data_IF_109174101410
#
_entry.id   IF_109174101410
#
_cell.length_a   1.000
_cell.length_b   1.000
_cell.length_c   1.000
_cell.angle_alpha   90.00
_cell.angle_beta   90.00
_cell.angle_gamma   90.00
#
_symmetry.space_group_name_H-M   'P 1'
#
loop_
_entity.id
_entity.type
_entity.pdbx_description
1 polymer ?
#
# COMPACT_ATOMS: atom_id res chain seq x y z
N UNK A 1 36.69 9.12 19.58
CA UNK A 1 35.56 8.31 18.87
C UNK A 1 34.22 7.29 19.38
N UNK A 2 34.73 6.67 20.48
CA UNK A 2 34.51 5.39 21.08
C UNK A 2 32.92 6.42 22.10
N UNK A 3 33.32 7.73 22.40
CA UNK A 3 32.13 8.47 23.44
C UNK A 3 31.36 9.11 22.03
N UNK A 4 31.57 9.22 20.89
CA UNK A 4 30.75 9.91 20.54
C UNK A 4 29.77 9.00 19.49
N UNK A 5 29.97 7.70 19.16
CA UNK A 5 29.23 6.29 18.67
C UNK A 5 28.10 6.30 20.13
N UNK A 6 28.34 5.84 21.11
CA UNK A 6 27.69 5.99 22.22
C UNK A 6 26.63 6.84 22.74
N UNK A 7 26.87 8.31 22.54
CA UNK A 7 26.04 9.32 22.57
C UNK A 7 25.17 9.46 21.57
N UNK A 8 25.71 9.18 20.38
CA UNK A 8 24.96 9.31 18.71
C UNK A 8 23.39 8.21 19.14
N UNK A 9 23.86 6.81 19.78
CA UNK A 9 23.44 5.15 19.81
C UNK A 9 22.20 6.14 21.16
N UNK A 10 22.52 6.44 22.50
CA UNK A 10 21.59 7.02 23.11
C UNK A 10 20.53 7.84 22.28
N UNK A 11 21.17 8.94 21.59
CA UNK A 11 20.32 10.20 21.25
C UNK A 11 19.74 9.19 20.48
N UNK A 12 19.76 8.14 19.38
CA UNK A 12 18.66 8.04 18.20
C UNK A 12 17.44 6.90 19.10
N UNK A 13 18.09 6.38 20.07
CA UNK A 13 17.17 5.68 21.27
C UNK A 13 16.19 6.32 21.72
N UNK A 14 16.26 7.85 22.03
CA UNK A 14 15.83 8.59 22.43
C UNK A 14 14.72 9.40 21.67
N UNK A 15 15.27 9.09 20.19
CA UNK A 15 14.37 10.13 19.20
C UNK A 15 13.41 8.86 18.53
N UNK A 16 13.56 7.79 18.95
CA UNK A 16 12.58 6.75 18.49
C UNK A 16 11.18 6.77 19.43
N UNK A 17 12.08 6.64 20.84
CA UNK A 17 10.79 7.35 21.96
C UNK A 17 9.69 8.08 21.88
N UNK A 18 10.49 9.61 21.38
CA UNK A 18 9.89 10.57 21.31
C UNK A 18 9.11 10.53 19.84
N UNK A 19 9.46 9.96 18.77
CA UNK A 19 8.48 10.25 17.77
C UNK A 19 7.57 8.91 17.95
N UNK A 20 7.45 7.86 18.71
CA UNK A 20 6.44 6.65 19.25
C UNK A 20 5.49 7.62 20.03
N UNK A 21 6.38 8.70 21.14
CA UNK A 21 4.99 9.27 22.01
C UNK A 21 4.42 10.54 21.13
N UNK A 22 5.30 10.72 20.18
CA UNK A 22 4.21 11.96 19.21
C UNK A 22 3.22 11.54 18.35
N UNK A 23 3.94 10.25 18.07
CA UNK A 23 2.63 9.66 17.19
C UNK A 23 1.03 9.21 18.35
N UNK A 24 1.52 8.88 19.06
CA UNK A 24 0.63 8.19 20.32
C UNK A 24 -0.54 9.43 20.10
N UNK A 25 -0.33 10.70 20.15
CA UNK A 25 -1.13 11.44 20.29
C UNK A 25 -1.76 12.43 19.15
N UNK A 26 -0.81 11.67 18.17
CA UNK A 26 -1.71 12.61 16.71
C UNK A 26 -3.28 12.14 16.35
N UNK A 27 -4.12 12.81 16.21
CA UNK A 27 -5.04 12.45 15.83
C UNK A 27 -5.15 11.09 14.42
N UNK A 28 -6.22 10.71 14.10
CA UNK A 28 -6.25 10.15 13.43
C UNK A 28 -7.57 10.14 12.16
N UNK A 29 -7.79 9.86 11.33
CA UNK A 29 -8.78 9.65 10.05
C UNK A 29 -9.56 10.51 10.92
N UNK A 30 -9.04 12.44 10.12
CA UNK A 30 -9.89 13.62 10.23
C UNK A 30 -11.08 14.13 11.82
N UNK A 31 -10.45 13.02 12.60
CA UNK A 31 -11.07 13.41 13.91
C UNK A 31 -9.96 14.07 14.84
N UNK A 32 -10.56 14.56 15.93
CA UNK A 32 -9.99 16.03 16.37
C UNK A 32 -9.13 15.38 18.18
N UNK A 33 -9.48 14.26 18.42
CA UNK A 33 -9.32 13.56 19.69
C UNK A 33 -8.14 13.17 19.06
N UNK A 34 -7.21 12.64 20.29
CA UNK A 34 -6.27 11.55 20.09
C UNK A 34 -6.91 9.96 19.82
N UNK A 35 -5.86 9.24 19.32
CA UNK A 35 -6.31 7.93 19.79
C UNK A 35 -6.81 6.93 21.45
N UNK A 36 -7.46 6.44 21.56
CA UNK A 36 -7.36 5.91 22.35
C UNK A 36 -6.39 4.54 22.63
N UNK A 37 -5.75 4.09 21.69
CA UNK A 37 -4.71 3.11 21.27
C UNK A 37 -3.91 3.26 19.97
N UNK A 38 -2.59 3.41 20.44
CA UNK A 38 -1.42 3.23 19.04
C UNK A 38 -0.87 1.97 19.21
N UNK A 39 -0.52 1.55 17.72
CA UNK A 39 -0.21 0.16 17.39
C UNK A 39 0.85 0.28 16.84
N UNK A 40 2.10 -0.24 17.28
CA UNK A 40 3.64 0.00 16.98
C UNK A 40 3.75 -1.51 16.35
N UNK A 41 4.18 -1.29 15.19
CA UNK A 41 4.72 -3.09 14.55
C UNK A 41 6.27 -2.75 14.43
N UNK A 42 6.72 -3.42 15.23
CA UNK A 42 8.71 -3.86 15.16
C UNK A 42 8.37 -4.71 14.31
N UNK A 43 9.10 -4.98 13.21
CA UNK A 43 9.20 -5.85 11.90
C UNK A 43 10.49 -6.42 12.57
N UNK A 44 11.06 -7.71 11.79
CA UNK A 44 12.16 -8.49 11.75
C UNK A 44 11.66 -9.82 13.24
N UNK A 45 12.94 -10.54 13.19
CA UNK A 45 12.78 -11.62 13.90
C UNK A 45 13.70 -11.14 15.24
N UNK A 46 13.43 -11.36 16.58
CA UNK A 46 13.72 -11.20 17.57
C UNK A 46 15.08 -12.12 17.51
N UNK A 47 16.17 -10.71 17.79
CA UNK A 47 17.47 -10.87 17.81
C UNK A 47 18.19 -10.57 16.96
N UNK A 48 17.48 -10.04 15.57
CA UNK A 48 18.42 -9.76 14.63
C UNK A 48 18.81 -8.40 14.93
N UNK A 49 19.80 -8.30 14.49
CA UNK A 49 20.62 -6.91 14.46
C UNK A 49 20.29 -5.36 14.05
N UNK A 50 19.31 -5.38 13.32
CA UNK A 50 18.73 -4.43 12.83
C UNK A 50 17.20 -3.79 13.64
N UNK A 51 17.00 -4.85 14.33
CA UNK A 51 16.02 -4.78 15.06
C UNK A 51 16.78 -4.17 16.69
N UNK A 52 17.63 -4.49 17.20
CA UNK A 52 18.21 -4.28 18.29
C UNK A 52 18.10 -2.99 18.91
N UNK A 53 18.41 -1.89 17.74
CA UNK A 53 18.09 -0.09 18.48
C UNK A 53 16.45 0.01 18.67
N UNK A 54 15.85 -0.32 18.62
CA UNK A 54 14.20 -0.10 18.26
C UNK A 54 13.77 -1.11 19.89
N UNK A 55 14.23 -2.71 19.75
CA UNK A 55 14.03 -2.96 21.23
C UNK A 55 14.44 -2.67 22.54
N UNK A 56 15.64 -2.29 22.41
CA UNK A 56 15.99 -1.47 23.04
C UNK A 56 15.36 0.05 23.70
N UNK A 57 15.14 0.64 22.41
CA UNK A 57 14.11 2.37 22.37
C UNK A 57 13.11 1.89 23.53
N UNK A 58 12.66 0.35 22.86
CA UNK A 58 10.84 0.03 23.47
C UNK A 58 10.92 -0.38 24.98
N UNK A 59 12.35 -1.09 25.47
CA UNK A 59 12.33 -1.31 26.66
C UNK A 59 12.47 -0.28 27.47
N UNK A 60 13.57 0.60 26.78
CA UNK A 60 13.54 2.04 27.73
C UNK A 60 11.84 2.85 27.99
N UNK A 61 11.32 2.96 27.01
CA UNK A 61 10.00 3.52 26.51
C UNK A 61 9.10 3.03 27.35
N UNK A 62 9.10 1.31 28.00
CA UNK A 62 7.95 1.38 28.75
C UNK A 62 8.74 1.78 30.20
N UNK A 63 9.70 1.47 30.37
CA UNK A 63 10.24 2.40 32.10
C UNK A 63 10.05 3.64 31.96
N UNK A 64 9.68 4.74 31.01
CA UNK A 64 9.61 6.15 31.00
C UNK A 64 8.25 5.99 30.91
N UNK A 65 7.25 5.81 30.48
CA UNK A 65 5.86 5.74 30.30
C UNK A 65 4.64 5.00 31.54
N UNK A 66 5.32 4.16 32.03
CA UNK A 66 5.20 3.14 32.80
C UNK A 66 4.37 1.33 32.29
N UNK A 67 4.52 1.12 32.97
CA UNK A 67 4.04 -0.40 32.68
C UNK A 67 2.18 -0.36 31.81
N UNK A 68 1.74 0.17 32.68
CA UNK A 68 0.14 0.49 32.71
C UNK A 68 0.35 0.79 31.65
N UNK A 69 0.78 1.70 30.54
CA UNK A 69 0.81 2.32 29.29
C UNK A 69 1.42 1.85 27.95
N UNK A 70 1.79 1.00 28.28
CA UNK A 70 2.34 -0.30 27.31
C UNK A 70 2.17 -1.30 27.03
N UNK A 71 1.84 -2.26 26.19
CA UNK A 71 1.03 -3.76 26.36
C UNK A 71 2.49 -4.18 25.46
N UNK A 72 2.92 -5.50 25.78
CA UNK A 72 3.61 -5.95 24.56
C UNK A 72 3.51 -7.11 24.21
N UNK A 73 2.79 -7.49 22.70
CA UNK A 73 1.98 -8.44 22.10
C UNK A 73 3.22 -8.94 21.00
N UNK A 74 3.36 -10.28 21.40
CA UNK A 74 4.72 -11.25 20.73
C UNK A 74 4.08 -12.27 20.01
N UNK A 75 4.14 -11.81 18.30
CA UNK A 75 3.44 -12.99 17.44
C UNK A 75 4.48 -13.71 17.02
N UNK A 76 4.07 -14.79 17.50
CA UNK A 76 4.95 -16.45 16.97
C UNK A 76 4.20 -17.31 16.14
N UNK A 77 5.06 -18.42 15.56
CA UNK A 77 4.67 -19.58 14.98
C UNK A 77 4.94 -20.73 15.76
N UNK A 78 3.28 -21.82 15.70
CA UNK A 78 3.39 -22.47 16.56
C UNK A 78 2.94 -23.83 15.15
N UNK A 79 4.71 -24.25 14.77
CA UNK A 79 3.96 -25.26 13.61
C UNK A 79 3.44 -26.43 14.03
N UNK A 80 2.43 -26.81 13.23
CA UNK A 80 1.53 -28.34 13.12
C UNK A 80 2.37 -29.26 12.13
N UNK A 81 2.96 -30.62 12.97
CA UNK A 81 3.75 -31.15 12.06
C UNK A 81 3.10 -32.50 12.29
N UNK A 82 3.62 -33.17 10.65
CA UNK A 82 3.14 -34.60 10.41
C UNK A 82 1.31 -35.06 10.61
N UNK A 83 1.48 -36.42 10.19
CA UNK A 83 -0.07 -36.50 10.29
C UNK A 83 -0.85 -36.70 11.33
N UNK A 84 -0.43 -36.45 12.82
CA UNK A 84 -0.97 -37.05 13.84
C UNK A 84 -1.08 -34.87 14.00
N UNK A 85 -1.00 -33.98 13.58
CA UNK A 85 -1.13 -32.39 13.65
C UNK A 85 -0.76 -31.91 15.11
N UNK A 86 0.57 -32.75 15.50
CA UNK A 86 1.20 -32.34 16.59
C UNK A 86 1.87 -30.86 16.86
N UNK A 87 1.31 -30.15 17.37
CA UNK A 87 1.62 -28.58 17.90
C UNK A 87 2.69 -28.56 18.50
N UNK A 88 3.90 -28.14 17.97
CA UNK A 88 5.54 -27.45 18.07
C UNK A 88 5.43 -26.24 18.84
N UNK A 89 5.41 -26.07 20.26
CA UNK A 89 5.88 -25.17 20.98
C UNK A 89 7.29 -23.97 21.50
N UNK A 90 7.89 -24.87 21.06
CA UNK A 90 9.49 -24.57 20.89
C UNK A 90 10.21 -23.56 20.30
N UNK A 91 9.24 -22.83 19.04
CA UNK A 91 9.90 -22.02 18.29
C UNK A 91 9.56 -20.88 19.20
N UNK A 92 8.16 -20.66 19.58
CA UNK A 92 7.67 -19.82 20.47
C UNK A 92 8.43 -19.61 21.51
N UNK A 93 8.74 -20.50 22.47
CA UNK A 93 9.98 -21.02 23.53
C UNK A 93 10.64 -20.16 22.91
N UNK A 94 11.44 -20.37 22.41
CA UNK A 94 12.56 -20.13 21.68
C UNK A 94 12.63 -18.20 21.56
N UNK A 95 11.78 -17.83 20.84
CA UNK A 95 11.60 -16.47 20.61
C UNK A 95 11.34 -15.63 21.77
N UNK A 96 10.17 -16.24 22.93
CA UNK A 96 9.91 -15.41 24.09
C UNK A 96 10.95 -15.69 24.73
N UNK A 97 11.82 -16.43 25.02
CA UNK A 97 13.36 -16.54 26.12
C UNK A 97 14.21 -15.82 25.30
N UNK A 98 14.52 -15.47 23.84
CA UNK A 98 15.59 -13.83 23.57
C UNK A 98 14.79 -12.85 23.42
N UNK A 99 13.52 -12.85 23.51
CA UNK A 99 13.13 -11.17 23.98
C UNK A 99 13.20 -10.65 25.46
N UNK A 100 12.89 -11.77 26.31
CA UNK A 100 13.33 -11.70 27.52
C UNK A 100 14.81 -11.25 28.04
N UNK A 101 15.53 -11.84 26.97
CA UNK A 101 16.90 -11.87 27.31
C UNK A 101 17.40 -9.97 26.77
N UNK A 102 16.76 -9.87 26.29
CA UNK A 102 16.49 -8.35 25.97
C UNK A 102 16.09 -7.46 26.77
N UNK A 103 15.39 -8.13 27.87
CA UNK A 103 15.03 -7.41 28.99
C UNK A 103 13.23 -6.99 28.54
N UNK A 104 12.66 -7.76 27.30
CA UNK A 104 10.82 -7.59 27.49
C UNK A 104 10.37 -8.60 27.43
N UNK A 105 9.46 -8.72 28.31
CA UNK A 105 8.28 -9.49 28.57
C UNK A 105 7.25 -9.68 28.02
N UNK A 106 6.56 -10.20 27.34
CA UNK A 106 4.97 -10.14 26.23
C UNK A 106 4.18 -9.84 27.72
N UNK A 107 3.36 -9.61 27.45
CA UNK A 107 1.64 -9.47 28.17
C UNK A 107 1.11 -10.76 27.11
N UNK A 108 1.13 -10.37 26.11
CA UNK A 108 0.14 -11.69 25.31
C UNK A 108 1.04 -12.14 24.25
N UNK A 109 0.89 -13.18 23.53
CA UNK A 109 1.37 -14.08 23.04
C UNK A 109 0.26 -14.44 21.61
N UNK A 110 0.19 -13.83 20.58
CA UNK A 110 -0.29 -14.13 19.54
C UNK A 110 0.50 -15.47 18.92
N UNK A 111 -0.17 -16.67 18.80
CA UNK A 111 -0.07 -17.47 18.20
C UNK A 111 -0.11 -17.72 16.41
N UNK A 112 0.43 -17.92 16.19
CA UNK A 112 0.12 -18.14 14.30
C UNK A 112 0.18 -19.78 14.33
N UNK A 113 -0.61 -20.54 13.72
CA UNK A 113 -0.52 -21.68 13.03
C UNK A 113 -1.64 -21.81 11.97
N UNK A 114 -1.52 -23.20 11.47
CA UNK A 114 -2.87 -23.53 10.51
C UNK A 114 -3.54 -24.41 10.82
N UNK A 115 -3.71 -24.46 12.43
CA UNK A 115 -5.31 -24.87 13.21
C UNK A 115 -5.37 -24.36 14.04
N UNK A 116 -6.45 -24.17 14.82
CA UNK A 116 -6.95 -23.68 16.19
C UNK A 116 -5.85 -24.81 17.22
N UNK A 117 -5.12 -23.81 18.34
CA UNK A 117 -4.36 -24.22 19.15
C UNK A 117 -5.24 -24.74 20.65
N UNK A 118 -4.80 -26.29 20.64
CA UNK A 118 -5.57 -27.31 21.78
C UNK A 118 -5.31 -26.18 23.00
N UNK A 119 -5.81 -26.64 24.06
CA UNK A 119 -5.44 -25.61 25.49
C UNK A 119 -4.48 -26.04 25.72
N UNK A 120 -4.33 -27.59 26.13
CA UNK A 120 -2.93 -28.31 26.68
C UNK A 120 -1.81 -26.96 25.82
N UNK A 121 -1.95 -27.03 24.46
CA UNK A 121 -0.87 -26.43 24.12
C UNK A 121 -0.40 -24.86 24.29
N UNK A 122 -1.63 -24.05 24.63
CA UNK A 122 -1.83 -22.76 25.02
C UNK A 122 -1.35 -22.95 26.98
N UNK A 123 -2.00 -24.05 27.52
CA UNK A 123 -1.80 -24.05 29.02
C UNK A 123 0.01 -24.17 28.70
N UNK A 124 1.13 -24.87 27.88
CA UNK A 124 2.15 -25.17 28.01
C UNK A 124 2.73 -24.09 27.68
N UNK A 125 2.22 -23.48 26.85
CA UNK A 125 3.25 -21.86 26.07
C UNK A 125 3.02 -21.02 27.55
N UNK A 126 1.83 -20.74 28.27
CA UNK A 126 1.58 -19.73 29.04
C UNK A 126 2.43 -20.13 30.23
N UNK A 127 2.68 -21.64 30.99
CA UNK A 127 3.88 -21.89 31.86
C UNK A 127 4.88 -21.66 31.41
N UNK A 128 5.74 -22.06 30.44
CA UNK A 128 6.79 -22.25 29.30
C UNK A 128 7.00 -20.32 29.35
N UNK A 129 6.33 -19.23 28.72
CA UNK A 129 6.51 -17.98 28.56
C UNK A 129 6.40 -16.99 29.69
N UNK A 130 5.85 -17.42 30.94
CA UNK A 130 5.28 -16.67 31.70
C UNK A 130 4.13 -15.28 31.59
N UNK A 131 3.16 -15.77 31.03
CA UNK A 131 2.14 -15.13 30.38
C UNK A 131 0.78 -16.06 31.67
N UNK A 132 0.07 -15.34 31.48
CA UNK A 132 -1.82 -15.92 31.68
C UNK A 132 -1.93 -16.56 30.56
N UNK A 133 -2.74 -18.12 30.78
CA UNK A 133 -3.44 -19.03 29.76
C UNK A 133 -4.17 -17.86 28.83
N UNK A 134 -4.75 -17.23 29.39
CA UNK A 134 -6.05 -15.98 28.26
C UNK A 134 -5.08 -15.14 27.76
N UNK A 135 -3.73 -15.18 27.98
CA UNK A 135 -3.24 -14.49 27.31
C UNK A 135 -2.58 -15.10 26.11
N UNK A 136 -3.01 -16.36 26.27
CA UNK A 136 -2.32 -17.14 24.96
C UNK A 136 -3.42 -17.35 23.71
N UNK A 137 -2.82 -16.28 22.76
CA UNK A 137 -4.37 -16.46 21.55
C UNK A 137 -3.42 -17.02 20.43
N UNK A 138 -4.99 -18.19 20.20
CA UNK A 138 -4.87 -18.66 18.52
C UNK A 138 -5.16 -18.08 17.25
N UNK A 139 -4.23 -18.23 16.80
CA UNK A 139 -4.45 -17.21 15.28
C UNK A 139 -4.24 -18.28 14.31
N UNK A 140 -5.83 -18.73 13.76
CA UNK A 140 -5.13 -20.18 12.73
C UNK A 140 -5.51 -19.31 11.27
N UNK A 141 -4.68 -20.21 10.25
CA UNK A 141 -5.41 -19.88 9.10
C UNK A 141 -6.98 -19.79 8.57
N UNK A 142 -7.54 -18.99 7.87
CA UNK A 142 -9.03 -18.29 8.03
C UNK A 142 -8.63 -17.94 6.40
N UNK A 143 -10.25 -18.59 6.04
CA UNK A 143 -10.63 -18.06 4.29
C UNK A 143 -10.06 -16.13 3.91
N UNK A 144 -10.21 -15.15 4.81
CA UNK A 144 -9.59 -13.83 4.37
C UNK A 144 -9.36 -13.63 5.60
N UNK A 145 -7.90 -12.15 5.67
CA UNK A 145 -7.46 -12.05 6.89
C UNK A 145 -8.11 -11.16 8.00
N UNK A 146 -9.14 -10.47 7.31
CA UNK A 146 -10.23 -10.00 8.14
C UNK A 146 -11.44 -10.80 9.22
N UNK A 147 -11.36 -11.63 9.25
CA UNK A 147 -11.23 -12.86 10.46
C UNK A 147 -10.58 -12.59 11.30
N UNK A 148 -9.36 -12.27 11.31
CA UNK A 148 -8.29 -12.44 12.68
C UNK A 148 -8.71 -11.40 13.63
N UNK A 149 -8.72 -9.96 13.34
CA UNK A 149 -9.31 -8.83 14.65
C UNK A 149 -10.69 -9.79 14.90
N UNK A 150 -11.79 -10.68 14.64
CA UNK A 150 -12.90 -11.36 15.38
C UNK A 150 -12.74 -12.46 16.01
N UNK A 151 -11.51 -13.02 15.33
CA UNK A 151 -11.15 -14.36 15.99
C UNK A 151 -10.33 -13.94 17.33
N UNK A 152 -9.38 -12.71 17.49
CA UNK A 152 -8.94 -12.22 18.61
C UNK A 152 -9.92 -11.71 19.87
N UNK A 153 -11.15 -10.74 18.97
CA UNK A 153 -12.03 -10.17 20.04
C UNK A 153 -12.81 -11.34 21.00
N UNK A 154 -13.45 -12.65 20.14
CA UNK A 154 -13.75 -13.86 20.35
C UNK A 154 -13.11 -14.50 21.70
N UNK A 155 -11.48 -14.16 21.77
CA UNK A 155 -10.47 -14.77 22.75
C UNK A 155 -10.32 -13.95 23.53
N UNK A 156 -11.32 -12.35 23.85
CA UNK A 156 -10.99 -11.41 24.95
C UNK A 156 -10.34 -10.34 24.68
N UNK A 157 -9.76 -10.57 23.65
CA UNK A 157 -8.28 -9.26 23.52
C UNK A 157 -8.10 -8.23 23.61
N UNK A 158 -10.11 -6.91 23.94
CA UNK A 158 -10.11 -5.71 24.55
C UNK A 158 -10.15 -6.01 26.01
N UNK A 159 -10.64 -7.20 26.99
CA UNK A 159 -10.41 -6.97 27.92
C UNK A 159 -9.30 -7.41 28.55
N UNK A 160 -8.17 -7.94 27.34
CA UNK A 160 -6.60 -8.24 28.20
C UNK A 160 -6.28 -6.83 28.19
N UNK A 161 -6.86 -6.16 27.24
CA UNK A 161 -5.73 -4.55 26.99
C UNK A 161 -6.81 -4.02 27.71
N UNK A 162 -7.74 -4.08 28.74
CA UNK A 162 -8.26 -3.23 29.42
C UNK A 162 -9.22 -1.60 28.49
N UNK A 163 -9.15 -1.98 27.38
CA UNK A 163 -10.55 -1.15 26.57
C UNK A 163 -11.12 -1.51 26.94
N UNK A 164 -11.98 -0.88 27.06
CA UNK A 164 -14.08 -0.94 26.57
C UNK A 164 -14.39 -1.43 25.45
N UNK A 165 -14.78 -2.29 24.82
CA UNK A 165 -15.65 -3.04 23.61
C UNK A 165 -16.92 -3.07 23.90
N UNK A 166 -17.92 -1.94 24.85
CA UNK A 166 -19.47 -1.71 25.07
C UNK A 166 -19.86 -1.60 23.37
N UNK A 167 -19.41 -0.92 22.17
CA UNK A 167 -19.68 -0.84 21.33
C UNK A 167 -19.65 -1.67 20.25
N UNK A 168 -20.07 -2.64 19.64
CA UNK A 168 -19.94 -3.62 18.94
C UNK A 168 -20.08 -2.92 17.45
N UNK A 169 -20.66 -1.67 17.19
CA UNK A 169 -21.59 -1.20 16.42
C UNK A 169 -20.08 -1.61 14.64
N UNK A 170 -19.36 -1.01 15.30
CA UNK A 170 -17.64 -1.06 14.47
C UNK A 170 -17.52 -2.61 13.99
N UNK A 171 -17.30 -3.60 15.28
CA UNK A 171 -16.95 -4.74 14.87
C UNK A 171 -18.32 -5.45 14.10
N UNK A 172 -19.59 -5.15 14.00
CA UNK A 172 -20.42 -5.24 13.69
C UNK A 172 -20.23 -5.42 12.01
N UNK A 173 -19.94 -4.43 11.85
CA UNK A 173 -19.78 -3.84 10.04
C UNK A 173 -18.31 -4.36 9.70
N UNK A 174 -17.71 -4.65 10.48
CA UNK A 174 -16.04 -5.42 9.96
C UNK A 174 -16.75 -7.12 10.04
N UNK A 175 -17.37 -7.48 11.34
CA UNK A 175 -17.81 -8.74 11.07
C UNK A 175 -18.63 -9.18 9.01
N UNK A 176 -19.79 -8.01 9.02
CA UNK A 176 -20.34 -8.61 7.69
C UNK A 176 -19.36 -8.19 6.26
N UNK A 177 -18.43 -7.17 6.50
CA UNK A 177 -17.54 -7.18 5.41
C UNK A 177 -16.37 -8.54 5.20
N UNK A 178 -16.25 -8.66 6.58
CA UNK A 178 -15.46 -9.97 6.37
C UNK A 178 -16.07 -11.49 5.67
N UNK A 179 -17.20 -11.50 6.20
CA UNK A 179 -18.71 -12.58 5.97
C UNK A 179 -18.82 -12.79 4.08
N UNK A 180 -18.79 -10.59 3.86
CA UNK A 180 -19.23 -11.09 2.25
C UNK A 180 -18.30 -11.33 1.54
N UNK A 181 -17.07 -10.56 1.78
CA UNK A 181 -15.81 -11.30 1.01
C UNK A 181 -15.69 -12.36 0.70
N UNK A 182 -15.72 -13.53 1.93
CA UNK A 182 -16.12 -14.93 1.22
C UNK A 182 -17.02 -15.28 0.81
N UNK A 183 -18.10 -14.73 0.22
CA UNK A 183 -19.27 -14.88 -0.28
C UNK A 183 -19.17 -14.23 -1.73
N UNK A 184 -18.41 -13.51 -2.18
CA UNK A 184 -18.12 -13.05 -3.38
C UNK A 184 -18.09 -13.80 -4.71
N UNK A 185 -18.85 -13.83 -5.45
CA UNK A 185 -19.06 -14.71 -6.98
C UNK A 185 -18.89 -13.79 -7.92
N UNK A 186 -19.15 -12.51 -8.05
CA UNK A 186 -19.12 -11.93 -9.25
C UNK A 186 -17.78 -11.78 -9.65
N UNK A 187 -17.11 -12.49 -10.61
CA UNK A 187 -15.25 -11.84 -10.72
C UNK A 187 -15.17 -9.97 -11.51
N UNK A 188 -13.57 -9.87 -10.99
CA UNK A 188 -13.53 -8.39 -11.78
C UNK A 188 -11.92 -8.94 -12.15
N UNK A 189 -11.30 -8.80 -13.20
CA UNK A 189 -9.91 -9.18 -13.59
C UNK A 189 -9.27 -7.47 -13.59
N UNK A 190 -8.09 -7.41 -13.27
CA UNK A 190 -7.46 -6.12 -13.36
C UNK A 190 -6.06 -6.58 -13.92
N UNK A 191 -5.33 -5.97 -15.41
CA UNK A 191 -3.99 -6.30 -15.70
C UNK A 191 -3.40 -5.27 -15.03
N UNK A 192 -2.61 -6.02 -13.74
CA UNK A 192 -1.62 -5.11 -13.34
C UNK A 192 0.20 -4.97 -14.46
N UNK A 193 0.27 -4.02 -14.96
CA UNK A 193 1.79 -3.91 -16.06
C UNK A 193 2.78 -3.22 -15.05
N UNK A 194 3.14 -3.97 -14.35
CA UNK A 194 4.31 -3.49 -13.59
C UNK A 194 6.48 -4.40 -14.32
N UNK A 195 6.80 -4.17 -13.26
CA UNK A 195 8.21 -5.33 -13.27
C UNK A 195 8.23 -5.81 -12.28
N UNK A 196 8.81 -6.98 -12.66
CA UNK A 196 9.22 -7.98 -11.49
C UNK A 196 7.92 -8.67 -10.67
N UNK A 197 7.12 -9.18 -11.83
CA UNK A 197 6.09 -9.20 -11.56
C UNK A 197 6.21 -10.81 -10.64
N UNK A 198 6.83 -11.50 -10.46
CA UNK A 198 7.31 -12.52 -9.78
C UNK A 198 7.25 -12.19 -8.33
N UNK A 199 7.49 -11.20 -7.71
CA UNK A 199 7.93 -10.71 -6.17
C UNK A 199 5.98 -9.74 -5.98
N UNK A 200 5.67 -10.32 -5.62
CA UNK A 200 4.28 -9.40 -5.19
C UNK A 200 4.17 -8.95 -3.96
N UNK A 201 5.22 -8.78 -3.15
CA UNK A 201 5.47 -8.13 -2.27
C UNK A 201 6.33 -6.42 -2.30
N UNK A 202 6.23 -6.38 -3.58
CA UNK A 202 6.86 -5.45 -3.91
C UNK A 202 5.70 -4.36 -4.30
N UNK A 203 4.63 -4.93 -4.33
CA UNK A 203 3.02 -4.07 -4.93
C UNK A 203 1.95 -4.32 -3.96
N UNK A 204 2.78 -4.40 -2.58
CA UNK A 204 1.82 -5.18 -1.88
C UNK A 204 0.89 -4.41 -1.57
N UNK A 205 0.86 -3.39 -1.16
CA UNK A 205 0.24 -1.41 -1.17
C UNK A 205 -0.85 -1.51 -2.12
N UNK A 206 -0.40 -1.69 -3.17
CA UNK A 206 -1.29 -1.57 -4.34
C UNK A 206 -2.10 -2.86 -4.87
N UNK A 207 -1.88 -3.69 -4.32
CA UNK A 207 -2.86 -5.30 -4.03
C UNK A 207 -4.08 -5.21 -3.04
N UNK A 208 -3.73 -4.65 -2.04
CA UNK A 208 -4.28 -4.20 -0.49
C UNK A 208 -5.54 -3.47 -1.26
N UNK A 209 -4.73 -1.99 -1.83
CA UNK A 209 -5.93 -1.13 -2.31
C UNK A 209 -6.95 -1.82 -3.49
N UNK A 210 -6.22 -2.33 -4.36
CA UNK A 210 -7.20 -3.37 -5.12
C UNK A 210 -8.39 -4.22 -4.30
N UNK A 211 -7.84 -5.11 -3.48
CA UNK A 211 -9.15 -5.70 -2.60
C UNK A 211 -9.96 -4.90 -1.97
N UNK A 212 -9.10 -3.69 -1.11
CA UNK A 212 -10.37 -2.80 -0.80
C UNK A 212 -11.38 -2.53 -1.52
N UNK A 213 -10.82 -2.07 -2.84
CA UNK A 213 -11.60 -1.36 -3.80
C UNK A 213 -12.60 -2.56 -4.21
N UNK A 214 -12.27 -3.70 -4.31
CA UNK A 214 -13.51 -5.02 -5.10
C UNK A 214 -13.80 -5.42 -3.73
N UNK A 215 -13.98 -5.18 -2.81
CA UNK A 215 -14.65 -5.49 -1.60
C UNK A 215 -15.90 -4.52 -1.29
N UNK A 216 -15.80 -3.13 -1.61
CA UNK A 216 -16.49 -2.34 -1.87
C UNK A 216 -17.56 -2.08 -3.02
N UNK A 217 -16.95 -2.60 -4.07
CA UNK A 217 -18.19 -3.22 -5.25
C UNK A 217 -18.37 -4.16 -5.63
N UNK A 218 -17.83 -5.20 -4.69
CA UNK A 218 -18.73 -6.65 -4.11
C UNK A 218 -18.24 -7.36 -5.40
N UNK A 219 -17.23 -7.51 -5.82
CA UNK A 219 -16.48 -8.12 -6.91
C UNK A 219 -15.17 -9.26 -5.85
N UNK A 220 -15.06 -9.89 -6.87
CA UNK A 220 -13.98 -11.11 -6.25
C UNK A 220 -12.85 -10.66 -7.22
N UNK A 221 -11.57 -10.23 -7.12
CA UNK A 221 -11.04 -9.45 -7.80
C UNK A 221 -9.69 -10.83 -8.09
N UNK A 222 -9.53 -10.67 -9.03
CA UNK A 222 -8.33 -11.23 -10.46
C UNK A 222 -7.23 -10.54 -10.49
N UNK A 223 -6.31 -11.02 -10.35
CA UNK A 223 -4.95 -9.98 -10.67
C UNK A 223 -4.45 -10.45 -11.71
N UNK A 224 -4.07 -10.17 -13.57
CA UNK A 224 -3.18 -10.81 -14.22
C UNK A 224 -2.21 -9.92 -14.37
N UNK A 225 -0.99 -10.65 -13.90
CA UNK A 225 0.41 -9.91 -13.66
C UNK A 225 0.70 -10.04 -15.16
N UNK A 226 1.52 -8.89 -15.59
CA UNK A 226 1.80 -8.30 -16.87
C UNK A 226 3.17 -8.12 -16.87
N UNK A 227 4.33 -8.61 -17.21
CA UNK A 227 5.80 -7.95 -17.06
C UNK A 227 5.42 -6.91 -18.17
N UNK A 228 5.94 -5.34 -17.91
CA UNK A 228 5.57 -4.40 -19.26
C UNK A 228 6.98 -5.10 -19.98
N UNK A 229 7.79 -5.12 -20.00
CA UNK A 229 9.02 -5.36 -21.23
C UNK A 229 7.91 -6.39 -22.25
N UNK A 230 7.47 -7.32 -21.62
CA UNK A 230 6.76 -8.52 -22.59
C UNK A 230 5.33 -7.87 -23.82
N UNK A 231 5.17 -6.54 -23.20
CA UNK A 231 4.15 -5.69 -24.23
C UNK A 231 4.93 -5.06 -25.01
N UNK A 232 6.65 -5.41 -25.27
CA UNK A 232 7.29 -4.08 -26.31
C UNK A 232 7.38 -5.22 -27.66
N UNK A 233 7.56 -4.53 -28.93
CA UNK A 233 7.60 -4.59 -29.72
C UNK A 233 8.99 -5.39 -30.21
N UNK A 234 9.71 -5.32 -29.68
CA UNK A 234 11.23 -6.30 -30.00
C UNK A 234 10.77 -7.93 -29.07
N UNK A 235 9.97 -7.93 -28.35
CA UNK A 235 9.80 -9.05 -28.02
C UNK A 235 8.68 -9.70 -28.49
N UNK A 236 8.38 -9.07 -29.30
CA UNK A 236 7.12 -10.12 -30.83
C UNK A 236 8.37 -10.70 -31.34
N UNK A 237 9.59 -10.63 -31.80
CA UNK A 237 9.96 -11.13 -32.65
C UNK A 237 11.76 -12.05 -31.76
N UNK A 238 11.87 -11.98 -30.47
CA UNK A 238 12.86 -12.46 -30.01
C UNK A 238 12.05 -13.62 -29.03
N UNK A 239 10.60 -13.43 -28.74
CA UNK A 239 9.86 -14.25 -27.67
C UNK A 239 8.52 -13.92 -27.74
N UNK A 240 7.83 -14.63 -29.14
CA UNK A 240 6.84 -14.48 -29.33
C UNK A 240 5.45 -15.03 -28.63
N UNK A 241 6.05 -16.21 -27.46
CA UNK A 241 5.14 -16.90 -27.08
C UNK A 241 4.89 -16.01 -25.67
N UNK A 242 5.97 -15.10 -25.05
CA UNK A 242 5.57 -14.15 -23.32
C UNK A 242 5.13 -13.09 -24.19
N UNK A 243 5.11 -13.04 -25.72
CA UNK A 243 4.71 -11.70 -26.22
C UNK A 243 3.21 -11.65 -26.25
N UNK A 244 2.68 -12.22 -27.28
CA UNK A 244 1.47 -13.24 -27.23
C UNK A 244 0.51 -12.80 -25.48
N UNK A 245 1.37 -13.87 -24.91
CA UNK A 245 0.48 -14.27 -23.50
C UNK A 245 0.42 -13.10 -22.75
N UNK A 246 1.42 -11.97 -23.08
CA UNK A 246 0.85 -10.90 -22.44
C UNK A 246 0.36 -10.05 -22.84
N UNK A 247 0.00 -9.65 -24.07
CA UNK A 247 -1.26 -8.92 -24.72
C UNK A 247 -2.44 -9.88 -24.66
N UNK A 248 -2.78 -11.31 -24.49
CA UNK A 248 -4.04 -11.89 -24.24
C UNK A 248 -4.32 -11.40 -22.62
N UNK A 249 -3.35 -11.69 -21.80
CA UNK A 249 -4.04 -11.07 -20.64
C UNK A 249 -4.03 -9.89 -20.00
N UNK A 250 -3.64 -8.66 -21.17
CA UNK A 250 -4.18 -7.22 -21.24
C UNK A 250 -5.57 -7.46 -21.52
N UNK A 251 -5.63 -8.31 -23.31
CA UNK A 251 -6.91 -7.85 -23.38
C UNK A 251 -8.19 -8.66 -22.76
N UNK A 252 -7.90 -9.74 -22.37
CA UNK A 252 -9.07 -10.28 -21.24
C UNK A 252 -9.19 -9.76 -20.12
N UNK A 253 -8.49 -8.60 -19.70
CA UNK A 253 -8.91 -8.05 -18.25
C UNK A 253 -9.86 -7.16 -18.57
N UNK A 254 -10.47 -6.55 -17.70
CA UNK A 254 -11.81 -5.61 -17.12
C UNK A 254 -11.14 -4.21 -17.21
N UNK A 255 -9.61 -3.87 -16.21
CA UNK A 255 -9.44 -3.06 -16.46
C UNK A 255 -7.75 -3.33 -16.38
N UNK A 256 -7.49 -1.94 -16.58
CA UNK A 256 -5.65 -1.52 -16.60
C UNK A 256 -5.00 -1.09 -15.36
N UNK A 257 -3.68 -1.33 -14.69
CA UNK A 257 -3.69 -0.51 -13.58
C UNK A 257 -1.70 -0.48 -14.04
N UNK A 258 -0.91 0.67 -13.77
CA UNK A 258 0.32 0.81 -14.57
C UNK A 258 0.47 1.44 -13.16
N UNK A 259 2.08 1.19 -12.32
CA UNK A 259 1.99 1.14 -11.14
C UNK A 259 3.49 2.19 -11.22
N UNK A 260 3.62 2.38 -9.92
CA UNK A 260 4.61 3.05 -9.76
C UNK A 260 5.97 2.80 -9.91
N UNK A 261 6.90 3.56 -10.07
CA UNK A 261 8.02 2.70 -10.72
C UNK A 261 9.54 3.72 -10.90
N UNK A 262 10.44 3.04 -11.12
CA UNK A 262 11.59 3.90 -11.37
C UNK A 262 12.37 3.08 -12.91
N UNK A 263 13.24 3.99 -13.30
CA UNK A 263 13.95 3.37 -14.47
C UNK A 263 13.42 3.20 -15.78
N UNK A 264 14.00 3.05 -16.65
CA UNK A 264 13.60 2.75 -18.16
C UNK A 264 12.84 1.34 -18.40
N UNK A 265 13.17 0.59 -17.55
CA UNK A 265 13.05 -1.21 -18.00
C UNK A 265 11.69 -1.39 -18.42
N UNK A 266 11.12 -1.46 -19.50
CA UNK A 266 9.65 -2.13 -19.76
C UNK A 266 8.90 -0.57 -20.05
N UNK A 267 9.27 0.71 -19.84
CA UNK A 267 8.49 1.54 -20.21
C UNK A 267 7.85 1.85 -21.82
N UNK A 268 8.01 1.29 -22.40
CA UNK A 268 7.73 1.23 -23.96
C UNK A 268 6.39 0.26 -23.78
N UNK A 269 6.35 -0.72 -23.30
CA UNK A 269 5.15 -1.82 -22.99
C UNK A 269 4.10 -1.25 -22.06
N UNK A 270 4.72 -0.03 -20.84
CA UNK A 270 3.71 0.08 -20.52
C UNK A 270 3.11 1.52 -20.98
N UNK A 271 3.84 2.67 -21.95
CA UNK A 271 2.92 3.25 -22.82
C UNK A 271 2.19 2.63 -24.14
N UNK A 272 2.27 1.16 -24.24
CA UNK A 272 1.35 0.36 -25.21
C UNK A 272 0.19 -0.10 -24.36
N UNK A 273 0.29 -0.66 -22.94
CA UNK A 273 -0.16 -0.70 -22.24
C UNK A 273 -1.73 0.31 -21.71
N UNK A 274 -0.99 1.51 -22.25
CA UNK A 274 -1.70 2.86 -21.54
C UNK A 274 -2.81 3.57 -22.70
N UNK A 275 -2.01 2.97 -24.19
CA UNK A 275 -2.65 3.07 -25.70
C UNK A 275 -4.07 2.44 -25.68
N UNK A 276 -3.13 0.93 -25.84
CA UNK A 276 -4.20 -0.24 -25.69
C UNK A 276 -5.95 0.76 -24.49
N UNK A 277 -5.56 0.59 -23.40
CA UNK A 277 -6.60 1.05 -22.58
C UNK A 277 -7.54 2.43 -23.75
N UNK A 278 -6.88 3.11 -23.86
CA UNK A 278 -7.56 4.59 -23.94
C UNK A 278 -8.11 4.44 -25.38
N UNK A 279 -7.30 4.06 -26.32
CA UNK A 279 -7.95 3.51 -27.89
C UNK A 279 -9.37 2.13 -27.87
N UNK A 280 -9.06 1.52 -26.29
CA UNK A 280 -10.38 0.66 -26.82
C UNK A 280 -11.61 0.52 -25.29
N UNK A 281 -11.17 1.86 -24.97
CA UNK A 281 -12.14 2.53 -23.68
C UNK A 281 -11.97 1.70 -22.80
N UNK A 282 -11.25 0.68 -22.43
CA UNK A 282 -10.44 0.06 -21.14
C UNK A 282 -10.78 0.64 -20.25
N UNK A 283 -10.93 0.70 -18.69
CA UNK A 283 -10.74 1.57 -17.58
C UNK A 283 -9.37 1.56 -16.95
N UNK A 284 -8.38 2.50 -17.29
CA UNK A 284 -7.10 2.88 -16.83
C UNK A 284 -7.37 3.49 -15.15
N UNK A 285 -5.76 2.97 -14.59
CA UNK A 285 -5.43 3.80 -13.55
C UNK A 285 -3.87 3.61 -13.75
N UNK A 286 -3.22 5.24 -13.82
CA UNK A 286 -1.36 5.21 -13.92
C UNK A 286 -1.40 6.03 -12.74
N UNK A 287 -0.33 5.25 -11.49
CA UNK A 287 0.06 5.53 -10.55
C UNK A 287 1.34 6.43 -10.70
N UNK A 288 1.53 7.58 -9.97
CA UNK A 288 3.22 8.38 -10.36
C UNK A 288 4.09 8.57 -11.84
N UNK A 289 4.66 7.08 -11.99
CA UNK A 289 5.41 6.77 -13.28
C UNK A 289 4.04 6.14 -14.60
N UNK A 290 3.03 5.91 -13.78
CA UNK A 290 1.51 5.26 -14.70
C UNK A 290 0.96 6.95 -15.44
N UNK A 291 1.07 7.68 -14.32
CA UNK A 291 0.48 8.92 -15.26
C UNK A 291 1.27 9.59 -15.97
N UNK A 292 2.84 9.58 -16.03
CA UNK A 292 4.05 10.14 -16.50
C UNK A 292 3.96 9.31 -18.34
N UNK A 293 3.57 8.22 -18.47
CA UNK A 293 3.44 7.06 -19.43
C UNK A 293 2.79 7.34 -20.33
N UNK A 294 1.26 7.57 -19.20
CA UNK A 294 0.49 7.78 -19.98
C UNK A 294 0.30 9.46 -21.14
N UNK A 295 0.73 10.22 -20.26
CA UNK A 295 0.62 11.23 -21.03
C UNK A 295 1.76 11.30 -22.07
N UNK A 296 3.11 10.66 -22.05
CA UNK A 296 3.78 10.59 -23.09
C UNK A 296 3.09 9.70 -24.05
N UNK A 297 2.35 9.03 -23.89
CA UNK A 297 1.41 8.38 -24.74
C UNK A 297 0.82 9.25 -25.48
N UNK A 298 -0.33 9.74 -24.78
CA UNK A 298 -0.88 11.02 -25.16
C UNK A 298 -0.40 11.91 -26.38
N UNK A 299 1.16 12.20 -26.10
CA UNK A 299 1.63 13.39 -26.84
C UNK A 299 2.07 12.53 -27.97
N UNK A 300 2.44 11.52 -27.91
CA UNK A 300 2.62 10.69 -28.90
C UNK A 300 1.73 10.00 -30.32
N UNK A 301 0.57 9.47 -29.61
CA UNK A 301 -0.30 9.04 -30.74
C UNK A 301 -1.42 9.99 -30.44
N UNK A 302 -1.64 10.94 -30.38
CA UNK A 302 -2.78 12.10 -30.29
C UNK A 302 -2.92 13.57 -30.51
N UNK A 303 -1.38 13.94 -29.98
CA UNK A 303 -0.40 15.13 -30.48
C UNK A 303 0.08 15.17 -31.53
N UNK A 304 0.28 13.64 -31.75
CA UNK A 304 1.49 13.52 -33.13
C UNK A 304 3.02 13.79 -33.01
N UNK A 305 3.33 13.99 -31.65
CA UNK A 305 4.87 14.06 -30.81
C UNK A 305 5.56 12.78 -30.56
N UNK A 306 6.21 12.43 -32.13
CA UNK A 306 6.63 10.91 -32.22
C UNK A 306 7.54 10.59 -31.55
N UNK A 307 8.12 11.69 -30.73
CA UNK A 307 9.73 11.82 -30.43
C UNK A 307 9.64 11.93 -28.49
N UNK A 308 8.04 12.24 -28.31
CA UNK A 308 8.18 12.54 -27.33
C UNK A 308 8.50 11.65 -25.73
N UNK A 309 9.03 11.40 -24.81
CA UNK A 309 9.75 11.30 -23.50
C UNK A 309 9.56 11.74 -22.60
N UNK A 310 10.47 11.19 -21.33
CA UNK A 310 10.53 11.65 -20.23
C UNK A 310 12.31 11.77 -20.14
N UNK A 311 12.57 12.86 -19.20
CA UNK A 311 13.95 13.25 -19.53
C UNK A 311 14.92 12.57 -18.18
N UNK A 312 13.82 11.64 -17.99
CA UNK A 312 14.29 10.57 -17.39
C UNK A 312 15.16 9.43 -17.84
N UNK A 313 14.71 8.84 -19.11
CA UNK A 313 14.36 7.81 -19.78
C UNK A 313 15.87 8.56 -21.13
N UNK A 314 15.37 9.61 -21.19
CA UNK A 314 16.13 10.31 -22.84
C UNK A 314 16.44 11.75 -22.18
N UNK A 315 17.64 12.02 -21.59
CA UNK A 315 17.96 13.60 -21.56
C UNK A 315 18.05 14.44 -23.09
N UNK A 316 18.00 13.77 -23.89
CA UNK A 316 17.82 14.36 -25.68
C UNK A 316 16.70 14.30 -25.77
N UNK A 317 15.12 14.02 -25.36
CA UNK A 317 14.05 14.12 -26.14
C UNK A 317 13.54 15.34 -27.13
N UNK A 318 13.02 14.81 -28.18
CA UNK A 318 12.65 16.02 -29.10
C UNK A 318 11.62 16.57 -28.44
N UNK A 319 10.82 16.08 -27.42
CA UNK A 319 9.65 16.84 -27.02
C UNK A 319 9.95 16.03 -25.73
N UNK A 320 10.67 16.60 -24.62
CA UNK A 320 10.68 16.64 -23.42
C UNK A 320 8.74 16.28 -22.31
N UNK A 321 8.27 15.49 -22.82
CA UNK A 321 6.73 15.30 -22.21
C UNK A 321 6.82 15.48 -20.70
N UNK A 322 7.86 14.43 -20.30
CA UNK A 322 7.84 14.97 -18.30
C UNK A 322 9.43 15.32 -18.26
N UNK A 323 9.57 15.49 -17.70
CA UNK A 323 10.97 16.71 -17.17
C UNK A 323 11.46 16.65 -15.88
N UNK A 324 12.38 16.55 -15.52
CA UNK A 324 13.17 16.61 -14.05
C UNK A 324 12.39 18.10 -13.40
N UNK A 325 11.90 18.01 -11.70
CA UNK A 325 11.84 19.12 -11.20
C UNK A 325 12.58 19.93 -11.34
N UNK A 326 12.43 21.44 -11.66
CA UNK A 326 13.41 22.75 -11.59
C UNK A 326 14.14 23.25 -10.89
N UNK A 327 13.55 22.81 -9.42
CA UNK A 327 13.79 23.37 -8.23
C UNK A 327 14.62 22.65 -7.33
N UNK A 328 14.85 21.02 -7.80
CA UNK A 328 15.55 19.83 -7.45
C UNK A 328 17.32 19.94 -8.10
N UNK A 329 18.19 19.55 -7.08
CA UNK A 329 19.32 19.94 -7.60
C UNK A 329 19.79 18.26 -8.66
N UNK A 330 19.60 18.02 -9.38
CA UNK A 330 21.05 16.73 -10.41
C UNK A 330 21.91 16.28 -9.64
N UNK A 331 22.86 17.18 -8.81
CA UNK A 331 24.25 17.17 -8.44
C UNK A 331 24.05 16.29 -6.82
N UNK A 332 22.94 16.87 -6.27
CA UNK A 332 22.64 16.12 -4.66
C UNK A 332 21.38 15.48 -4.51
N UNK A 333 21.60 14.57 -4.81
CA UNK A 333 20.16 13.67 -4.54
C UNK A 333 19.71 13.29 -3.68
N UNK A 334 20.44 13.72 -2.17
CA UNK A 334 19.84 13.34 -1.10
C UNK A 334 19.19 14.46 -0.71
N UNK A 335 17.56 14.12 -0.37
CA UNK A 335 16.60 14.70 -0.12
C UNK A 335 15.47 15.71 -1.49
N UNK A 336 15.88 15.33 -2.59
CA UNK A 336 15.68 15.70 -3.83
C UNK A 336 14.45 15.22 -4.34
N UNK A 337 13.52 14.49 -3.74
CA UNK A 337 12.20 14.31 -4.13
C UNK A 337 11.03 14.92 -4.03
N UNK A 338 9.87 15.07 -4.07
CA UNK A 338 8.67 15.29 -3.84
C UNK A 338 8.47 14.64 -2.89
N UNK A 339 8.22 14.69 -1.54
CA UNK A 339 8.01 13.47 -0.67
C UNK A 339 7.00 13.68 0.71
N UNK A 340 6.33 12.64 1.42
CA UNK A 340 5.10 12.85 2.20
C UNK A 340 3.61 13.46 1.90
N UNK A 341 3.14 13.91 2.29
CA UNK A 341 1.51 14.37 2.38
C UNK A 341 1.57 15.81 1.40
N UNK A 342 1.33 15.80 0.71
CA UNK A 342 0.54 17.42 0.18
C UNK A 342 -0.63 17.36 -0.64
N UNK A 343 -0.94 18.79 -0.18
CA UNK A 343 -2.43 19.10 -1.03
C UNK A 343 -2.25 18.95 -2.61
N UNK A 344 -3.26 18.16 -3.12
CA UNK A 344 -3.75 18.90 -4.42
C UNK A 344 -5.47 19.07 -4.58
N UNK A 345 -5.44 20.48 -5.39
CA UNK A 345 -6.08 21.22 -5.44
C UNK A 345 -7.26 21.20 -6.71
N UNK A 346 -8.33 21.16 -6.53
CA UNK A 346 -9.47 20.49 -8.24
C UNK A 346 -9.23 22.04 -8.84
N UNK A 347 -8.60 21.80 -9.96
CA UNK A 347 -8.90 22.84 -11.32
C UNK A 347 -10.53 22.96 -11.97
N UNK A 348 -11.19 21.73 -11.58
CA UNK A 348 -12.75 21.93 -12.37
C UNK A 348 -13.52 21.57 -11.33
N UNK A 349 -14.80 22.14 -11.35
CA UNK A 349 -15.98 21.73 -10.63
C UNK A 349 -16.40 20.22 -10.42
N UNK A 350 -16.36 19.70 -11.61
CA UNK A 350 -17.12 18.25 -11.85
C UNK A 350 -16.26 17.45 -12.63
N UNK A 351 -15.75 16.33 -11.92
CA UNK A 351 -15.27 15.21 -12.44
C UNK A 351 -14.83 14.07 -12.12
N UNK A 352 -14.76 13.19 -12.33
CA UNK A 352 -15.73 11.67 -12.34
C UNK A 352 -14.61 11.45 -10.57
N UNK A 353 -13.27 11.62 -10.93
CA UNK A 353 -12.52 11.66 -9.09
C UNK A 353 -12.83 12.19 -8.21
N UNK A 354 -13.11 13.35 -8.69
CA UNK A 354 -13.36 14.16 -8.08
C UNK A 354 -14.35 14.17 -6.72
N UNK A 355 -15.70 13.20 -7.54
CA UNK A 355 -16.64 12.94 -7.22
C UNK A 355 -16.25 11.69 -5.68
N UNK A 356 -15.46 10.94 -6.33
CA UNK A 356 -15.36 9.84 -5.66
C UNK A 356 -14.77 10.36 -4.86
N UNK A 357 -13.93 11.17 -4.11
CA UNK A 357 -13.06 11.91 -3.27
C UNK A 357 -14.11 12.78 -2.32
N UNK A 358 -15.16 12.76 -2.82
CA UNK A 358 -16.09 13.37 -2.38
C UNK A 358 -15.57 15.04 -1.24
N UNK A 359 -14.58 15.85 -1.74
CA UNK A 359 -13.96 16.69 -1.08
C UNK A 359 -14.20 18.01 -2.04
N UNK A 360 -14.45 19.34 -1.33
CA UNK A 360 -14.81 20.39 -2.16
C UNK A 360 -13.58 20.87 -2.58
N UNK A 361 -12.31 21.38 -2.21
CA UNK A 361 -11.55 22.15 -2.09
C UNK A 361 -10.16 21.58 -2.72
N UNK A 362 -9.81 20.53 -1.71
CA UNK A 362 -8.62 19.55 -2.12
C UNK A 362 -8.55 18.18 -1.23
N UNK A 363 -7.48 17.43 -1.65
CA UNK A 363 -7.24 16.44 -1.25
C UNK A 363 -5.75 16.33 -1.00
N UNK A 364 -5.43 15.84 0.09
CA UNK A 364 -4.14 15.29 0.79
C UNK A 364 -3.46 13.91 -0.18
N UNK A 365 -2.47 13.59 -0.75
CA UNK A 365 -1.90 12.63 -1.14
C UNK A 365 -0.03 12.60 -0.95
N UNK A 366 0.41 11.13 -0.62
CA UNK A 366 1.24 11.11 -0.62
C UNK A 366 2.60 10.97 -1.75
N UNK A 367 3.53 11.90 -1.91
CA UNK A 367 4.55 11.97 -3.15
C UNK A 367 5.56 10.80 -3.05
N UNK A 368 6.30 10.69 -4.02
CA UNK A 368 7.35 9.99 -3.79
C UNK A 368 7.94 10.35 -5.39
N UNK A 369 8.03 11.53 -5.90
CA UNK A 369 8.47 11.62 -7.53
C UNK A 369 9.95 12.59 -7.40
N UNK A 370 10.22 12.60 -8.75
CA UNK A 370 11.41 13.41 -8.83
C UNK A 370 11.02 14.25 -11.00
N UNK A 371 10.37 13.55 -11.13
CA UNK A 371 9.65 13.72 -12.84
C UNK A 371 8.45 14.48 -12.31
N UNK A 372 7.81 15.44 -13.41
CA UNK A 372 6.91 15.95 -13.66
C UNK A 372 6.18 15.91 -14.99
N UNK A 373 5.11 16.28 -15.30
CA UNK A 373 4.61 16.60 -16.68
C UNK A 373 5.45 18.06 -16.88
N UNK A 374 5.73 17.98 -18.64
CA UNK A 374 6.19 19.66 -18.35
C UNK A 374 5.50 21.18 -18.59
N UNK A 375 5.52 21.74 -17.92
CA UNK A 375 4.68 22.91 -17.86
C UNK A 375 3.86 23.60 -19.59
N UNK A 376 5.10 23.33 -20.24
CA UNK A 376 5.00 24.14 -21.68
C UNK A 376 4.18 23.30 -22.24
N UNK A 377 3.96 22.15 -22.17
CA UNK A 377 2.62 21.19 -22.97
C UNK A 377 1.74 21.02 -23.00
N UNK A 378 1.28 21.40 -21.25
CA UNK A 378 -0.21 21.45 -20.35
C UNK A 378 -1.15 21.68 -21.54
N UNK A 379 -1.28 23.32 -22.26
CA UNK A 379 -2.45 23.90 -23.17
C UNK A 379 -2.49 23.02 -24.22
N UNK A 380 -1.72 22.36 -24.99
CA UNK A 380 -1.74 21.77 -26.07
C UNK A 380 -2.44 20.20 -25.80
N UNK A 381 -1.72 19.81 -24.21
CA UNK A 381 -2.65 18.13 -23.38
C UNK A 381 -4.19 18.56 -23.60
N UNK A 382 -4.42 19.73 -22.99
CA UNK A 382 -5.96 19.76 -22.75
C UNK A 382 -6.63 20.03 -23.66
N UNK A 383 -5.96 21.21 -24.33
CA UNK A 383 -7.21 21.43 -25.81
C UNK A 383 -7.30 19.68 -26.54
N UNK A 384 -6.43 19.06 -26.58
CA UNK A 384 -6.83 17.87 -27.24
C UNK A 384 -7.44 16.69 -26.41
N UNK A 385 -8.31 17.09 -25.46
CA UNK A 385 -9.42 16.26 -24.55
C UNK A 385 -8.41 15.72 -23.09
N UNK A 386 -7.03 15.19 -22.60
CA UNK A 386 -6.82 15.34 -21.14
C UNK A 386 -6.96 16.36 -20.52
N UNK A 387 -7.60 16.09 -19.46
CA UNK A 387 -7.66 17.58 -18.50
C UNK A 387 -6.83 16.82 -17.41
N UNK A 388 -6.10 18.14 -16.81
CA UNK A 388 -5.10 18.21 -15.26
C UNK A 388 -6.09 18.57 -14.18
N UNK A 389 -7.14 17.90 -14.21
CA UNK A 389 -8.34 17.96 -12.86
C UNK A 389 -7.70 18.75 -11.62
N UNK A 390 -6.49 18.32 -11.33
CA UNK A 390 -6.06 18.20 -9.83
C UNK A 390 -4.33 18.78 -10.37
N UNK A 391 -4.27 19.98 -9.49
CA UNK A 391 -2.88 20.48 -9.64
C UNK A 391 -2.02 21.00 -7.91
N UNK A 392 -1.05 21.11 -7.88
CA UNK A 392 -0.51 21.71 -6.32
C UNK A 392 -0.87 22.94 -6.45
N UNK A 393 -0.21 23.40 -4.97
CA UNK A 393 -0.74 24.57 -4.33
C UNK A 393 -0.24 25.87 -5.27
N UNK A 394 0.37 26.11 -5.99
CA UNK A 394 1.42 26.69 -7.19
C UNK A 394 0.02 26.83 -8.31
N UNK A 395 -0.97 25.82 -8.90
CA UNK A 395 -1.64 25.99 -9.96
C UNK A 395 -0.31 25.25 -11.23
N UNK A 396 0.65 24.98 -11.06
CA UNK A 396 1.80 24.75 -11.99
C UNK A 396 2.14 23.31 -12.37
N UNK A 397 1.70 22.03 -11.22
CA UNK A 397 2.49 20.94 -11.05
C UNK A 397 1.00 19.80 -11.23
N UNK A 398 1.04 19.71 -12.57
CA UNK A 398 -0.17 18.54 -12.69
C UNK A 398 -0.44 17.28 -11.78
N UNK A 399 -0.99 17.18 -11.09
CA UNK A 399 -0.84 15.89 -9.74
C UNK A 399 -1.87 15.24 -10.08
N UNK A 400 -3.58 15.44 -11.03
CA UNK A 400 -4.26 14.05 -11.55
C UNK A 400 -4.84 14.46 -12.73
N UNK A 401 -4.75 13.73 -14.06
CA UNK A 401 -5.41 14.02 -15.31
C UNK A 401 -6.32 13.19 -15.32
N UNK A 402 -7.44 13.26 -16.12
CA UNK A 402 -8.85 12.29 -16.07
C UNK A 402 -9.18 12.68 -17.83
N UNK A 403 -9.29 11.81 -18.57
CA UNK A 403 -9.56 12.31 -19.93
C UNK A 403 -11.88 11.77 -20.09
N UNK A 404 -11.92 13.00 -20.70
CA UNK A 404 -13.46 13.14 -20.43
C UNK A 404 -14.07 12.41 -21.24
N UNK A 405 -14.20 11.77 -22.62
CA UNK A 405 -15.20 10.81 -23.18
C UNK A 405 -14.70 9.30 -22.92
N UNK A 406 -13.79 9.42 -21.83
CA UNK A 406 -13.24 7.70 -21.76
C UNK A 406 -14.77 7.31 -20.47
N UNK A 407 -14.35 6.10 -20.24
CA UNK A 407 -15.04 5.27 -19.23
C UNK A 407 -14.42 5.84 -17.73
N UNK A 408 -13.08 5.37 -17.94
CA UNK A 408 -12.51 5.86 -16.63
C UNK A 408 -11.08 5.77 -17.29
N UNK A 409 -10.24 6.92 -17.47
CA UNK A 409 -9.07 6.90 -17.66
C UNK A 409 -8.51 7.82 -17.00
N UNK A 410 -7.80 7.55 -15.48
CA UNK A 410 -7.26 8.32 -15.10
C UNK A 410 -5.63 8.26 -14.25
N UNK A 411 -5.09 9.57 -14.19
CA UNK A 411 -3.54 9.09 -13.99
C UNK A 411 -3.11 9.80 -12.94
N UNK A 412 -2.53 9.59 -11.72
CA UNK A 412 -2.49 10.29 -10.17
C UNK A 412 -0.93 10.26 -10.34
N UNK A 413 -0.11 11.57 -9.75
CA UNK A 413 1.14 11.90 -9.64
C UNK A 413 1.89 11.06 -8.17
N UNK A 414 0.75 11.60 -7.16
CA UNK A 414 0.87 11.04 -5.98
C UNK A 414 0.92 9.29 -5.93
N UNK A 415 0.84 8.82 -4.81
CA UNK A 415 0.69 7.02 -4.64
C UNK A 415 -0.65 6.78 -3.22
N UNK A 416 -1.40 6.75 -4.35
CA UNK A 416 -3.03 6.35 -3.45
C UNK A 416 -3.04 5.79 -2.51
N UNK A 417 -2.22 4.28 -3.06
CA UNK A 417 -2.55 3.15 -2.29
C UNK A 417 -2.13 3.36 -0.99
N UNK A 418 -1.35 4.69 -0.64
CA UNK A 418 -0.80 4.49 1.23
C UNK A 418 -2.12 4.97 2.02
N UNK A 419 -2.83 5.45 1.42
CA UNK A 419 -4.23 5.97 2.20
C UNK A 419 -5.40 4.64 1.94
N UNK A 420 -5.52 3.75 1.29
CA UNK A 420 -6.31 2.72 1.11
C UNK A 420 -6.55 1.69 2.70
N UNK A 421 -8.06 1.55 2.69
CA UNK A 421 -8.00 0.53 3.96
C UNK A 421 -9.14 0.13 3.83
N UNK A 422 -9.46 -1.18 4.43
CA UNK A 422 -10.82 -1.78 4.41
C UNK A 422 -11.87 -1.18 4.68
N UNK A 423 -13.15 -1.58 4.18
CA UNK A 423 -14.46 -0.06 4.15
C UNK A 423 -14.14 0.98 3.29
N UNK A 424 -12.95 1.69 3.05
CA UNK A 424 -12.92 2.78 2.77
C UNK A 424 -11.64 2.66 1.98
N UNK A 425 -11.73 2.75 0.75
CA UNK A 425 -10.85 2.13 0.01
C UNK A 425 -10.04 3.72 -0.36
N UNK A 426 -9.35 3.65 -1.69
CA UNK A 426 -8.74 4.40 -2.30
C UNK A 426 -9.37 5.23 -3.40
N UNK A 427 -10.08 6.51 -3.57
CA UNK A 427 -10.93 6.88 -4.55
C UNK A 427 -10.68 6.64 -5.76
N UNK A 428 -8.94 6.81 -6.10
CA UNK A 428 -8.66 6.11 -7.81
C UNK A 428 -8.91 4.62 -8.17
N UNK A 429 -8.56 3.93 -7.28
CA UNK A 429 -8.72 2.60 -6.79
C UNK A 429 -9.99 2.14 -7.07
N UNK A 430 -10.94 2.62 -6.38
CA UNK A 430 -12.55 2.43 -6.45
C UNK A 430 -13.39 3.08 -7.66
N UNK A 431 -12.82 4.21 -8.06
CA UNK A 431 -13.30 4.27 -9.78
C UNK A 431 -12.64 3.02 -10.92
N UNK A 432 -11.45 2.81 -10.71
CA UNK A 432 -11.05 1.60 -11.29
C UNK A 432 -12.18 0.12 -11.23
N UNK A 433 -12.05 -0.18 -10.12
CA UNK A 433 -12.86 -1.13 -10.42
C UNK A 433 -14.38 -0.78 -9.99
N UNK A 434 -14.96 0.43 -10.13
CA UNK A 434 -16.36 0.58 -10.49
C UNK A 434 -16.50 -0.07 -12.03
N UNK A 435 -15.57 1.22 -12.63
CA UNK A 435 -15.42 0.98 -14.19
C UNK A 435 -15.40 -0.33 -14.85
N UNK A 436 -14.60 -0.91 -14.54
CA UNK A 436 -14.15 -2.31 -14.62
C UNK A 436 -15.24 -3.31 -14.28
N UNK A 437 -16.43 -2.73 -13.52
CA UNK A 437 -17.49 -3.43 -12.72
C UNK A 437 -18.94 -3.04 -14.21
N UNK A 438 -18.56 -2.27 -14.58
CA UNK A 438 -19.63 -1.57 -15.19
C UNK A 438 -20.72 -0.78 -14.31
N UNK A 439 -20.04 -0.78 -13.12
CA UNK A 439 -20.43 0.45 -12.64
C UNK A 439 -21.10 1.88 -12.83
N UNK A 440 -21.45 2.11 -11.98
CA UNK A 440 -22.18 3.91 -12.93
C UNK A 440 -20.89 4.67 -11.59
N UNK A 441 -19.86 5.45 -12.14
CA UNK A 441 -18.84 6.69 -11.53
C UNK A 441 -20.01 7.69 -10.85
#
# INVERSE_FOLDING_TARGET
>A
HRRSSAASDVYKRQEIQNWIERVAHLPADGLEDPPDACIIELGGTVGDIESSPYIEALRQFQFRVGRDNVTFVHVSLVPVMGPVGEQKTKPTQHSVKELRGLGITPDILVCRSTQPMTDETKEKLAAFCHVSPDAVMSTHDVPNIYHVPLMLEKQGLCKILGIDCNDTSVLEEWREMAYDLDKLTEDVSIAMVGKYTDLSDSYLSVIKSLQHAAMKVRRKLSINWIEASHLEDHWKTNNSDEYESAWQGLKESDGVLVPGGFGDRGVEGKINAARYARENNIPYLGICLGLQVATIEFCRNVLGMDGANSTEFDENAEYPAVIFMPEISKTHLGGTMRLGSRPTFWQVEDCKIKRLYGTDDSVDERHRHRYEVNPDIIENIEQAGMKFVGKDETGQRCEIFELDDHVYYVGVQYHPEFKSRPGRPSPPFLGLLMASSGLKL
#
